data_IF_691357073116
#
_entry.id   IF_691357073116
#
_cell.length_a   1.000
_cell.length_b   1.000
_cell.length_c   1.000
_cell.angle_alpha   90.00
_cell.angle_beta   90.00
_cell.angle_gamma   90.00
#
_symmetry.space_group_name_H-M   'P 1'
#
loop_
_entity.id
_entity.type
_entity.pdbx_description
1 polymer ?
#
# COMPACT_ATOMS: atom_id res chain seq x y z
N UNK A 1 -2.20 21.46 -7.58
CA UNK A 1 -3.18 20.94 -6.76
C UNK A 1 -3.76 19.32 -7.00
N UNK A 2 -3.50 19.13 -5.93
CA UNK A 2 -3.48 17.78 -5.29
C UNK A 2 -4.64 17.04 -5.60
N UNK A 3 -4.85 15.71 -6.60
CA UNK A 3 -6.52 15.31 -6.45
C UNK A 3 -6.49 14.37 -5.78
N UNK A 4 -7.60 13.26 -5.57
CA UNK A 4 -8.17 12.84 -4.24
C UNK A 4 -7.03 11.40 -4.32
N UNK A 5 -6.95 11.53 -4.98
CA UNK A 5 -6.44 10.48 -5.38
C UNK A 5 -4.08 9.86 -5.07
N UNK A 6 -4.03 11.25 -5.54
CA UNK A 6 -2.69 12.12 -4.76
C UNK A 6 -2.56 11.88 -3.40
N UNK A 7 -3.55 12.23 -2.89
CA UNK A 7 -3.98 12.54 -1.01
C UNK A 7 -4.31 11.44 -0.56
N UNK A 8 -5.05 10.21 -1.24
CA UNK A 8 -4.99 9.13 -0.49
C UNK A 8 -3.60 7.97 -0.79
N UNK A 9 -3.03 8.11 -1.76
CA UNK A 9 -1.74 7.99 -2.20
C UNK A 9 -0.80 8.28 -0.48
N UNK A 10 -0.88 9.11 -0.18
CA UNK A 10 -0.16 10.14 1.00
C UNK A 10 -0.58 9.35 1.92
N UNK A 11 -1.51 8.94 1.92
CA UNK A 11 -2.29 8.47 3.17
C UNK A 11 -2.23 7.21 3.40
N UNK A 12 -1.66 6.09 2.36
CA UNK A 12 -1.76 5.07 2.61
C UNK A 12 -0.56 5.03 3.07
N UNK A 13 0.61 5.57 1.90
CA UNK A 13 1.99 5.46 2.64
C UNK A 13 2.28 5.78 4.15
N UNK A 14 1.66 6.73 4.62
CA UNK A 14 1.98 7.31 6.16
C UNK A 14 1.26 5.47 6.80
N UNK A 15 0.16 5.53 6.95
CA UNK A 15 -0.05 4.62 7.13
C UNK A 15 0.28 3.37 7.05
N UNK A 16 0.78 2.49 6.17
CA UNK A 16 1.78 1.68 5.76
C UNK A 16 3.09 1.79 6.75
N UNK A 17 3.76 2.67 6.90
CA UNK A 17 4.81 3.32 7.13
C UNK A 17 4.97 2.73 8.63
N UNK A 18 3.65 3.51 8.78
CA UNK A 18 3.00 3.51 10.48
C UNK A 18 2.95 2.08 11.14
N UNK A 19 2.31 1.42 10.50
CA UNK A 19 1.81 -0.05 11.19
C UNK A 19 3.11 -0.66 11.03
N UNK A 20 3.37 -0.45 9.58
CA UNK A 20 4.84 -1.56 9.34
C UNK A 20 6.46 -1.43 10.19
N UNK A 21 6.40 -0.27 10.80
CA UNK A 21 7.61 0.27 11.35
C UNK A 21 8.50 0.68 10.62
N UNK A 22 8.35 1.39 9.40
CA UNK A 22 9.71 0.87 8.53
C UNK A 22 9.78 3.32 8.45
N UNK A 23 10.61 3.35 7.86
CA UNK A 23 10.89 4.61 7.62
C UNK A 23 10.10 5.25 6.22
N UNK A 24 9.96 6.62 6.05
CA UNK A 24 9.67 7.23 5.06
C UNK A 24 10.35 6.70 3.53
N UNK A 25 11.46 6.46 3.32
CA UNK A 25 12.59 6.32 2.49
C UNK A 25 12.16 4.78 1.98
N UNK A 26 11.90 3.68 3.40
CA UNK A 26 11.81 2.32 2.77
C UNK A 26 10.45 2.32 2.12
N UNK A 27 9.60 2.95 2.33
CA UNK A 27 8.29 2.86 2.20
C UNK A 27 8.26 3.46 0.86
N UNK A 28 8.85 4.24 0.50
CA UNK A 28 9.06 5.13 -1.03
C UNK A 28 9.35 4.03 -2.44
N UNK A 29 10.53 2.89 -1.42
CA UNK A 29 11.11 2.31 -2.57
C UNK A 29 10.24 1.36 -2.69
N UNK A 30 9.75 0.78 -1.59
CA UNK A 30 9.03 -0.39 -1.63
C UNK A 30 7.83 -0.22 -2.51
N UNK A 31 7.28 0.66 -2.50
CA UNK A 31 5.93 1.38 -3.42
C UNK A 31 6.42 1.29 -4.70
N UNK A 32 7.53 2.11 -5.23
CA UNK A 32 7.91 1.94 -6.44
C UNK A 32 8.54 0.77 -6.65
N UNK A 33 8.91 0.13 -6.18
CA UNK A 33 9.52 -1.47 -6.97
C UNK A 33 8.42 -2.18 -6.66
N UNK A 34 7.04 -2.42 -6.20
CA UNK A 34 6.39 -3.47 -6.47
C UNK A 34 5.02 -2.82 -7.13
N UNK A 35 5.43 -1.18 -7.44
CA UNK A 35 3.66 -0.80 -8.45
C UNK A 35 3.23 -0.48 -7.23
N UNK A 36 3.32 0.15 -6.28
CA UNK A 36 2.08 0.41 -4.94
C UNK A 36 0.86 1.27 -5.66
N UNK A 37 1.97 2.38 -5.99
CA UNK A 37 1.37 3.60 -6.71
C UNK A 37 0.02 3.27 -7.58
N UNK A 38 0.56 2.41 -8.41
CA UNK A 38 -0.73 2.10 -9.66
C UNK A 38 -1.65 1.25 -9.00
N UNK A 39 -1.19 0.48 -8.38
CA UNK A 39 -2.63 -0.59 -7.61
C UNK A 39 -3.14 -0.14 -7.04
N UNK A 40 -2.93 1.05 -6.02
CA UNK A 40 -3.48 1.54 -4.87
C UNK A 40 -4.60 2.84 -6.24
N UNK A 41 -4.10 3.59 -7.05
CA UNK A 41 -5.12 4.23 -7.82
C UNK A 41 -5.70 3.53 -8.87
N UNK A 42 -5.56 2.30 -9.18
CA UNK A 42 -6.47 1.23 -9.77
C UNK A 42 -7.80 1.04 -9.00
N UNK A 43 -7.40 1.13 -7.66
CA UNK A 43 -8.37 0.28 -6.96
C UNK A 43 -8.59 1.67 -5.84
N UNK A 44 -8.69 2.71 -5.94
CA UNK A 44 -9.30 3.45 -5.19
C UNK A 44 -10.59 3.58 -4.88
N UNK A 45 -11.73 3.31 -5.64
CA UNK A 45 -12.73 3.13 -5.22
C UNK A 45 -13.23 2.19 -4.01
N UNK A 46 -12.15 0.77 -4.12
CA UNK A 46 -12.34 -0.27 -3.37
C UNK A 46 -11.52 0.54 -2.52
N UNK A 47 -10.47 0.50 -1.87
CA UNK A 47 -9.67 1.06 -0.97
C UNK A 47 -9.93 2.03 -0.17
N UNK A 48 -10.59 3.07 -0.64
CA UNK A 48 -11.00 4.34 0.10
C UNK A 48 -11.76 4.16 1.21
N UNK A 49 -12.55 3.02 1.14
CA UNK A 49 -13.75 3.06 1.77
C UNK A 49 -13.44 1.63 2.73
N UNK A 50 -11.91 1.56 2.83
CA UNK A 50 -11.53 0.23 3.69
C UNK A 50 -10.98 1.47 4.95
N UNK A 51 -10.94 0.39 6.30
CA UNK A 51 -9.93 1.02 7.47
C UNK A 51 -8.73 1.04 7.10
N UNK A 52 -7.99 1.69 8.19
CA UNK A 52 -6.36 1.77 8.07
C UNK A 52 -6.00 0.11 8.02
N UNK A 53 -6.55 -0.62 8.82
CA UNK A 53 -5.74 -1.80 9.00
C UNK A 53 -6.16 -2.87 7.49
N UNK A 54 -7.15 -2.52 7.16
CA UNK A 54 -7.25 -3.46 5.89
C UNK A 54 -6.61 -2.89 4.61
N UNK A 55 -5.94 -1.24 4.75
CA UNK A 55 -5.90 -1.29 3.67
C UNK A 55 -4.11 -1.86 3.84
N UNK A 56 -3.86 -1.53 4.91
CA UNK A 56 -2.39 -1.96 5.24
C UNK A 56 -2.06 -3.88 4.95
N UNK A 57 -3.02 -4.36 4.99
CA UNK A 57 -3.12 -5.82 4.74
C UNK A 57 -3.21 -5.87 3.19
N UNK A 58 -3.78 -5.61 3.04
CA UNK A 58 -4.68 -5.35 1.34
C UNK A 58 -3.45 -5.22 0.48
N UNK A 59 -2.09 -4.00 0.94
CA UNK A 59 -1.06 -4.17 0.51
C UNK A 59 0.16 -5.29 0.48
N UNK A 60 0.09 -5.72 1.58
CA UNK A 60 1.01 -6.49 2.04
C UNK A 60 0.42 -7.79 1.65
N UNK A 61 -0.66 -8.42 0.71
CA UNK A 61 -1.07 -9.22 0.13
C UNK A 61 -1.06 -8.92 -1.11
N UNK A 62 -0.94 -7.98 -1.24
CA UNK A 62 -0.69 -7.53 -2.91
C UNK A 62 1.06 -7.99 -3.39
N UNK A 63 1.74 -7.41 -1.96
CA UNK A 63 3.07 -7.32 -1.96
C UNK A 63 3.43 -8.99 -2.32
N UNK A 64 2.93 -9.81 -1.73
CA UNK A 64 3.31 -11.19 -1.87
C UNK A 64 2.81 -11.86 -2.51
N UNK A 65 1.45 -11.33 -3.79
CA UNK A 65 1.25 -12.04 -4.77
C UNK A 65 2.51 -11.71 -5.91
N UNK A 66 2.72 -10.54 -5.37
CA UNK A 66 3.75 -10.19 -6.58
C UNK A 66 5.04 -11.19 -6.53
N UNK A 67 5.87 -11.03 -4.81
CA UNK A 67 6.75 -11.98 -5.03
C UNK A 67 6.67 -13.15 -5.07
N UNK A 68 5.66 -14.06 -5.05
CA UNK A 68 5.78 -14.95 -5.16
C UNK A 68 5.60 -16.07 -3.51
N UNK A 69 5.38 -14.75 -2.59
CA UNK A 69 5.99 -15.46 -1.16
C UNK A 69 4.88 -16.20 -0.96
N UNK A 70 4.41 -17.31 -0.92
CA UNK A 70 3.14 -17.86 -0.61
C UNK A 70 3.15 -18.68 0.64
N UNK A 71 4.65 -18.82 0.97
CA UNK A 71 4.81 -19.26 2.46
C UNK A 71 3.98 -18.58 3.53
N UNK A 72 3.48 -17.63 3.46
CA UNK A 72 3.01 -16.54 4.39
C UNK A 72 1.78 -17.24 4.59
N UNK A 73 1.38 -17.93 3.99
CA UNK A 73 -0.12 -18.48 3.96
C UNK A 73 -0.05 -19.84 5.26
N UNK A 74 0.80 -20.26 5.29
CA UNK A 74 1.25 -21.63 6.08
C UNK A 74 0.50 -21.54 7.04
#
# INVERSE_FOLDING_TARGET
MMSKESDFLIYCMERYRHFKGLSGADVAKTFDEYGIYEYITKHFESLHTMGDHCIVQDIDDYIGSITGDSRMKA
#
